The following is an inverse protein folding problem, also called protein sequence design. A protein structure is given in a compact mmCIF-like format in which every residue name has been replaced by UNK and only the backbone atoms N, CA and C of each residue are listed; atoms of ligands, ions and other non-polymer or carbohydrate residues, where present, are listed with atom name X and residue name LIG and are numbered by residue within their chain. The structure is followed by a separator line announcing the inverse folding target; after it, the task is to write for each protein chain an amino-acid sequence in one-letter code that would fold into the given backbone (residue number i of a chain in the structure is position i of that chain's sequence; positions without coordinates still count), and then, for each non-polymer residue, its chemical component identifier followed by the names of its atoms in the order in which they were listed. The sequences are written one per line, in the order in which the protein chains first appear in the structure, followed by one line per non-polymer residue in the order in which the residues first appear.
data_IF_133612257536
#
_entry.id   IF_133612257536
#
_cell.length_a   1.000
_cell.length_b   1.000
_cell.length_c   1.000
_cell.angle_alpha   90.00
_cell.angle_beta   90.00
_cell.angle_gamma   90.00
#
_symmetry.space_group_name_H-M   'P 1'
#
loop_
_entity.id
_entity.type
_entity.pdbx_description
1 polymer ?
#
# COMPACT_ATOMS: atom_id res chain seq x y z
N UNK A 1 -39.69 20.24 -20.96
CA UNK A 1 -38.83 19.57 -22.03
C UNK A 1 -37.73 19.10 -20.81
N UNK A 2 -37.59 18.73 -19.92
CA UNK A 2 -36.55 18.92 -18.79
C UNK A 2 -35.43 17.60 -18.66
N UNK A 3 -34.64 17.53 -19.88
CA UNK A 3 -33.80 16.50 -20.28
C UNK A 3 -32.47 16.71 -18.48
N UNK A 4 -33.12 15.62 -17.51
CA UNK A 4 -32.76 15.86 -16.22
C UNK A 4 -30.97 14.76 -17.55
N UNK A 5 -30.36 15.75 -17.66
CA UNK A 5 -28.74 14.48 -17.31
C UNK A 5 -28.03 13.94 -16.33
N UNK A 6 -28.58 13.09 -15.91
CA UNK A 6 -27.84 12.28 -15.42
C UNK A 6 -26.27 12.43 -15.36
N UNK A 7 -26.15 12.92 -14.29
CA UNK A 7 -24.61 13.61 -14.00
C UNK A 7 -24.19 11.91 -13.70
N UNK A 8 -22.96 11.67 -14.64
CA UNK A 8 -22.36 10.11 -14.24
C UNK A 8 -21.59 10.30 -12.59
N UNK A 9 -22.00 10.14 -11.83
CA UNK A 9 -21.81 9.83 -10.70
C UNK A 9 -21.61 8.17 -10.69
N UNK A 10 -19.96 8.10 -10.40
CA UNK A 10 -19.71 6.77 -9.95
C UNK A 10 -18.50 6.51 -11.67
N UNK A 11 -17.35 7.63 -10.97
CA UNK A 11 -16.36 6.98 -11.74
C UNK A 11 -16.04 5.94 -10.52
N UNK A 12 -15.58 4.60 -10.62
CA UNK A 12 -15.44 3.50 -9.43
C UNK A 12 -13.82 4.13 -9.35
N UNK A 13 -13.63 5.21 -7.72
CA UNK A 13 -12.70 5.41 -7.54
C UNK A 13 -11.97 4.26 -6.41
N UNK A 14 -12.44 3.03 -7.08
CA UNK A 14 -11.68 2.32 -6.51
C UNK A 14 -10.46 2.07 -6.90
N UNK A 15 -9.57 2.20 -6.24
CA UNK A 15 -8.02 1.96 -5.94
C UNK A 15 -7.33 0.52 -5.34
N UNK A 16 -5.87 -0.05 -6.38
CA UNK A 16 -5.64 -1.03 -5.53
C UNK A 16 -4.30 -0.79 -4.59
N UNK A 17 -4.27 -0.82 -3.18
CA UNK A 17 -3.73 -0.50 -2.37
C UNK A 17 -2.75 -1.70 -1.94
N UNK A 18 -1.35 -1.29 -2.10
CA UNK A 18 -0.18 -2.36 -1.20
C UNK A 18 -0.94 -2.05 0.61
N UNK A 19 -0.66 -2.88 1.16
CA UNK A 19 -0.72 -2.94 2.52
C UNK A 19 0.13 -3.58 3.65
N UNK A 20 1.31 -2.64 4.09
CA UNK A 20 2.25 -2.86 4.77
C UNK A 20 1.81 -3.16 6.48
N UNK A 21 1.78 -4.41 6.62
CA UNK A 21 1.37 -4.65 8.41
C UNK A 21 2.84 -5.57 8.63
N UNK A 22 2.57 -4.74 10.45
CA UNK A 22 3.94 -5.25 11.44
C UNK A 22 2.92 -5.52 12.42
N UNK A 23 2.98 -7.00 13.00
CA UNK A 23 1.94 -7.18 14.13
C UNK A 23 0.49 -6.90 14.03
N UNK A 24 0.22 -5.93 14.89
CA UNK A 24 -0.90 -5.20 15.06
C UNK A 24 -1.33 -3.98 14.24
N UNK A 25 -0.29 -3.40 13.32
CA UNK A 25 -0.07 -2.12 12.87
C UNK A 25 0.45 -2.60 11.44
N UNK A 26 -1.31 -1.90 10.64
CA UNK A 26 -1.16 -2.04 9.02
C UNK A 26 -1.10 -0.39 8.64
N UNK A 27 -0.58 -0.13 7.28
CA UNK A 27 -0.37 1.24 6.15
C UNK A 27 -0.55 0.85 5.32
N UNK A 28 -1.14 1.38 4.30
CA UNK A 28 -1.01 1.88 3.20
C UNK A 28 0.43 2.29 2.53
N UNK A 29 1.05 1.28 1.88
CA UNK A 29 2.50 1.55 1.44
C UNK A 29 2.55 2.35 -0.22
N UNK A 30 1.79 2.00 -1.07
CA UNK A 30 1.37 2.13 -2.01
C UNK A 30 0.38 2.20 -2.62
N UNK A 31 -0.28 2.88 -3.57
CA UNK A 31 -1.39 2.61 -4.48
C UNK A 31 -1.32 2.73 -5.97
N UNK A 32 -2.42 1.98 -6.35
CA UNK A 32 -2.14 1.81 -7.73
C UNK A 32 -3.25 1.75 -8.54
N UNK A 33 -3.34 1.97 -9.72
CA UNK A 33 -4.67 1.97 -10.93
C UNK A 33 -5.11 0.47 -10.76
N UNK A 34 -4.46 -0.31 -10.99
CA UNK A 34 -4.68 -1.69 -11.74
C UNK A 34 -4.34 -2.32 -10.51
N UNK A 35 -4.82 -3.71 -10.30
CA UNK A 35 -4.55 -4.95 -9.48
C UNK A 35 -3.30 -5.16 -9.88
N UNK A 36 -3.22 -5.54 -10.82
CA UNK A 36 -1.86 -5.94 -11.93
C UNK A 36 -0.34 -4.94 -11.25
N UNK A 37 -0.31 -4.02 -11.11
CA UNK A 37 0.52 -3.54 -10.88
C UNK A 37 1.16 -3.44 -9.42
N UNK A 38 0.05 -3.35 -8.48
CA UNK A 38 -0.41 -3.37 -6.89
C UNK A 38 0.53 -5.24 -6.26
N UNK A 39 0.04 -5.83 -7.25
CA UNK A 39 0.43 -7.23 -7.23
C UNK A 39 2.41 -7.24 -7.44
N UNK A 40 2.59 -6.97 -8.95
CA UNK A 40 3.92 -6.79 -8.97
C UNK A 40 4.82 -5.77 -7.70
N UNK A 41 4.43 -4.82 -7.55
CA UNK A 41 4.67 -3.81 -6.61
C UNK A 41 5.08 -4.41 -4.98
N UNK A 42 3.90 -5.24 -4.54
CA UNK A 42 3.57 -6.15 -3.24
C UNK A 42 4.89 -7.04 -3.53
N UNK A 43 5.44 -7.67 -4.69
CA UNK A 43 6.17 -8.92 -4.82
C UNK A 43 7.29 -8.58 -4.70
N UNK A 44 7.83 -7.62 -5.43
CA UNK A 44 9.20 -6.45 -5.44
C UNK A 44 8.99 -6.22 -3.93
N UNK A 45 8.03 -5.89 -2.83
CA UNK A 45 8.54 -5.44 -1.61
C UNK A 45 8.71 -7.05 -1.35
N UNK A 46 8.21 -7.80 -0.79
CA UNK A 46 8.41 -9.14 -0.43
C UNK A 46 10.16 -9.21 -0.71
N UNK A 47 10.55 -9.22 -2.02
CA UNK A 47 11.60 -10.02 -2.29
C UNK A 47 12.43 -9.30 -1.57
N UNK A 48 12.22 -7.61 -1.22
CA UNK A 48 13.11 -6.48 -0.82
C UNK A 48 13.47 -7.74 1.38
N UNK A 49 12.04 -7.73 1.67
CA UNK A 49 12.04 -8.26 2.91
C UNK A 49 12.82 -9.61 3.11
N UNK A 50 12.95 -10.42 2.04
CA UNK A 50 13.55 -11.89 2.24
C UNK A 50 14.98 -11.17 1.98
N UNK A 51 15.48 -10.62 1.51
CA UNK A 51 16.87 -9.73 0.76
C UNK A 51 17.53 -9.13 2.66
N UNK A 52 16.91 -8.83 2.87
CA UNK A 52 17.26 -7.85 4.28
C UNK A 52 16.77 -8.70 5.47
N UNK A 53 15.98 -10.05 5.28
CA UNK A 53 15.57 -10.97 6.44
C UNK A 53 16.90 -11.36 7.20
N UNK A 54 18.14 -11.14 7.20
CA UNK A 54 18.93 -11.22 7.83
C UNK A 54 19.65 -10.06 8.84
N UNK A 55 18.85 -9.03 8.26
CA UNK A 55 19.27 -7.63 8.84
C UNK A 55 18.66 -7.34 9.85
N UNK A 56 17.22 -7.84 9.70
CA UNK A 56 15.50 -7.56 10.63
C UNK A 56 16.17 -8.23 11.41
N UNK A 57 16.43 -9.28 11.80
CA UNK A 57 16.55 -10.63 13.02
C UNK A 57 17.48 -9.37 13.28
N UNK A 58 18.95 -9.15 12.95
CA UNK A 58 19.91 -8.52 13.83
C UNK A 58 19.52 -7.31 14.27
N UNK A 59 18.90 -6.57 13.52
CA UNK A 59 18.22 -5.91 14.13
C UNK A 59 16.76 -5.62 15.67
N UNK A 60 16.82 -6.60 15.48
CA UNK A 60 15.15 -7.58 16.01
C UNK A 60 14.21 -6.48 15.66
N UNK A 61 14.54 -6.12 14.49
CA UNK A 61 12.59 -5.80 13.77
C UNK A 61 12.03 -6.95 13.52
N UNK A 62 10.46 -6.62 13.74
CA UNK A 62 9.63 -7.65 13.00
C UNK A 62 9.45 -7.54 11.24
N UNK A 63 9.82 -8.65 10.44
CA UNK A 63 9.73 -8.34 8.88
C UNK A 63 7.96 -8.13 8.87
N UNK A 64 7.87 -7.26 7.93
CA UNK A 64 7.04 -6.65 7.71
C UNK A 64 6.30 -7.66 6.14
N UNK A 65 4.65 -7.46 6.63
CA UNK A 65 4.03 -8.36 5.51
C UNK A 65 3.19 -7.57 4.83
N UNK A 66 2.81 -8.07 3.58
CA UNK A 66 2.41 -7.36 2.55
C UNK A 66 0.97 -8.03 1.77
N UNK A 67 0.25 -7.13 1.63
CA UNK A 67 -0.98 -7.60 1.19
C UNK A 67 -1.34 -6.80 -0.16
N UNK A 68 -2.43 -6.97 -1.11
CA UNK A 68 -3.11 -6.07 -1.96
C UNK A 68 -4.88 -6.12 -1.57
N UNK A 69 -5.21 -4.73 -1.24
CA UNK A 69 -6.76 -4.77 -0.95
C UNK A 69 -7.44 -3.37 -1.81
N UNK A 70 -8.34 -4.17 -2.51
CA UNK A 70 -9.06 -2.17 -3.04
C UNK A 70 -9.58 -1.36 -1.98
N UNK A 71 -8.99 -0.31 -2.58
CA UNK A 71 -9.64 0.81 -1.57
C UNK A 71 -10.21 1.99 -2.04
N UNK A 72 -10.70 2.75 -1.88
CA UNK A 72 -11.71 4.45 -2.43
C UNK A 72 -10.55 5.25 -2.21
N UNK A 73 -9.92 5.85 -2.92
CA UNK A 73 -9.45 6.97 -2.86
C UNK A 73 -9.73 8.06 -2.10
N UNK A 74 -10.65 8.10 -1.77
CA UNK A 74 -11.61 8.81 -0.10
C UNK A 74 -11.05 8.41 0.99
N UNK A 75 -10.59 6.78 1.50
CA UNK A 75 -10.13 6.48 2.94
C UNK A 75 -8.99 6.86 2.81
N UNK A 76 -7.96 6.82 1.98
CA UNK A 76 -6.23 7.28 1.98
C UNK A 76 -6.81 8.25 2.97
N UNK A 77 -5.58 8.94 4.21
CA UNK A 77 -5.67 10.10 4.70
C UNK A 77 -5.06 11.15 4.22
N UNK A 78 -5.35 12.44 4.30
CA UNK A 78 -4.58 13.57 3.38
C UNK A 78 -3.16 13.79 3.42
N UNK A 79 -2.97 13.37 4.61
CA UNK A 79 -1.34 13.29 4.87
C UNK A 79 -0.85 11.81 4.11
N UNK A 80 -1.47 11.16 3.39
CA UNK A 80 -0.35 9.72 3.11
C UNK A 80 0.18 9.68 2.13
N UNK A 81 1.54 9.35 2.45
CA UNK A 81 2.82 9.55 1.68
C UNK A 81 3.09 7.71 1.12
N UNK A 82 3.20 7.54 0.44
CA UNK A 82 4.05 6.54 0.29
C UNK A 82 5.13 5.75 0.41
N UNK A 83 5.03 4.73 1.45
CA UNK A 83 6.10 3.97 1.94
C UNK A 83 7.10 3.61 1.03
N UNK A 84 8.44 4.51 1.19
CA UNK A 84 9.90 4.23 -0.08
C UNK A 84 10.04 2.96 0.55
N UNK A 85 10.79 1.96 -0.46
CA UNK A 85 11.01 0.73 -0.56
C UNK A 85 11.60 0.43 0.99
N UNK A 86 11.58 -0.83 1.73
CA UNK A 86 12.25 -1.32 2.73
C UNK A 86 13.69 -1.06 2.86
N UNK A 87 14.81 -0.40 2.01
CA UNK A 87 15.54 0.16 2.48
C UNK A 87 15.90 1.51 2.74
N UNK A 88 14.47 2.01 3.22
CA UNK A 88 14.48 3.39 3.42
C UNK A 88 14.20 3.52 4.81
N UNK A 89 13.57 2.56 5.16
CA UNK A 89 13.36 2.30 6.69
C UNK A 89 13.91 2.12 7.81
N UNK A 90 14.86 2.98 8.17
CA UNK A 90 16.07 3.27 9.27
C UNK A 90 15.15 2.61 10.50
N UNK A 91 14.63 1.29 10.31
CA UNK A 91 13.49 0.72 11.48
C UNK A 91 12.75 2.04 12.31
N UNK A 92 11.97 2.78 11.60
CA UNK A 92 11.41 3.49 11.82
C UNK A 92 9.59 3.15 11.01
N UNK A 93 8.79 2.58 11.49
CA UNK A 93 7.05 2.63 11.28
C UNK A 93 6.59 3.98 11.71
N UNK A 94 6.83 4.90 11.13
CA UNK A 94 5.98 6.07 12.07
C UNK A 94 4.56 6.18 11.37
#
# INVERSE_FOLDING_TARGET
MSQVVELQRLRDDTIWAVVASIGRTTRVAEVFPSRGAALADRNWREQQVRAYAALLRSARQPAPQYSVAPIRRADLPRSWTPLPALGFLRGRFI
#
